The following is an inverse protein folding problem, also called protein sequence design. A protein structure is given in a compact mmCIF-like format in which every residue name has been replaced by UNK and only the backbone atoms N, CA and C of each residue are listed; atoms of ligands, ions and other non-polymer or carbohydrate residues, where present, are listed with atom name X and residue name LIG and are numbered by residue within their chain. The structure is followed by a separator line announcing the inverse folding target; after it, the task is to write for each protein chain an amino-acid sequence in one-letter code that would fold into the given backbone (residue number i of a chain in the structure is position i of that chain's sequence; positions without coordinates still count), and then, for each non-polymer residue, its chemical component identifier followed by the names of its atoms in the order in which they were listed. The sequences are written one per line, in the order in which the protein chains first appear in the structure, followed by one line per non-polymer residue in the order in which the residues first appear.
data_IF_413891302738
#
_entry.id   IF_413891302738
#
_cell.length_a   1.000
_cell.length_b   1.000
_cell.length_c   1.000
_cell.angle_alpha   90.00
_cell.angle_beta   90.00
_cell.angle_gamma   90.00
#
_symmetry.space_group_name_H-M   'P 1'
#
loop_
_entity.id
_entity.type
_entity.pdbx_description
1 polymer ?
#
# COMPACT_ATOMS: atom_id res chain seq x y z
N UNK A 1 25.11 -18.26 -23.79
CA UNK A 1 26.19 -17.51 -22.65
C UNK A 1 25.14 -17.73 -21.19
N UNK A 2 25.56 -18.97 -20.10
CA UNK A 2 24.83 -18.93 -19.20
C UNK A 2 24.78 -17.89 -18.14
N UNK A 3 23.81 -16.93 -18.11
CA UNK A 3 23.48 -15.71 -17.87
C UNK A 3 23.90 -15.53 -16.27
N UNK A 4 24.71 -14.68 -15.54
CA UNK A 4 25.22 -15.27 -14.28
C UNK A 4 23.69 -14.87 -13.27
N UNK A 5 23.66 -15.84 -12.99
CA UNK A 5 22.60 -16.56 -11.81
C UNK A 5 22.16 -15.16 -11.30
N UNK A 6 22.99 -14.47 -10.68
CA UNK A 6 23.14 -13.40 -9.36
C UNK A 6 22.79 -12.42 -9.61
N UNK A 7 22.22 -11.60 -10.99
CA UNK A 7 22.00 -10.38 -11.23
C UNK A 7 20.43 -10.65 -11.95
N UNK A 8 19.87 -9.50 -11.50
CA UNK A 8 18.33 -9.31 -12.17
C UNK A 8 18.22 -8.29 -12.71
N UNK A 9 17.57 -7.55 -13.05
CA UNK A 9 16.66 -6.46 -13.97
C UNK A 9 15.78 -6.11 -13.11
N UNK A 10 16.13 -4.41 -12.82
CA UNK A 10 15.37 -3.88 -11.87
C UNK A 10 14.54 -2.67 -12.61
N UNK A 11 13.64 -2.42 -12.34
CA UNK A 11 13.16 -1.46 -13.40
C UNK A 11 12.16 0.04 -12.15
N UNK A 12 12.86 0.51 -12.06
CA UNK A 12 12.56 2.20 -10.88
C UNK A 12 10.85 2.36 -11.59
N UNK A 13 10.57 2.63 -10.86
CA UNK A 13 9.11 3.50 -11.42
C UNK A 13 8.32 4.19 -9.91
N UNK A 14 7.42 5.42 -10.34
CA UNK A 14 6.79 5.94 -9.00
C UNK A 14 5.39 5.88 -9.67
N UNK A 15 4.59 5.60 -7.97
CA UNK A 15 3.00 5.28 -8.41
C UNK A 15 2.14 6.41 -8.34
N UNK A 16 1.29 6.97 -8.54
CA UNK A 16 0.34 7.53 -7.70
C UNK A 16 0.18 9.07 -7.83
N UNK A 17 1.83 9.56 -8.48
CA UNK A 17 2.38 10.63 -9.10
C UNK A 17 1.28 11.34 -8.90
N UNK A 18 1.25 12.87 -8.48
CA UNK A 18 0.49 14.14 -8.81
C UNK A 18 1.68 15.42 -8.63
N UNK A 19 2.05 15.23 -9.52
CA UNK A 19 3.31 15.97 -10.22
C UNK A 19 4.94 16.06 -9.97
N UNK A 20 5.62 16.63 -10.25
CA UNK A 20 7.01 16.46 -10.23
C UNK A 20 7.52 16.07 -8.68
N UNK A 21 8.15 14.95 -8.72
CA UNK A 21 8.44 14.79 -7.35
C UNK A 21 8.14 13.51 -6.51
N UNK A 22 6.38 13.64 -6.87
CA UNK A 22 5.39 12.76 -6.33
C UNK A 22 5.12 11.54 -6.53
N UNK A 23 4.69 10.87 -5.92
CA UNK A 23 4.01 9.17 -5.98
C UNK A 23 4.84 8.45 -5.17
N UNK A 24 4.50 7.02 -5.05
CA UNK A 24 5.53 6.02 -4.50
C UNK A 24 6.29 5.26 -5.27
N UNK A 25 7.98 5.12 -4.54
CA UNK A 25 8.80 4.59 -5.52
C UNK A 25 8.26 2.84 -5.23
N UNK A 26 8.44 2.40 -6.60
CA UNK A 26 7.96 1.23 -6.40
C UNK A 26 9.08 0.11 -7.77
N UNK A 27 10.49 -0.13 -7.07
CA UNK A 27 11.41 -1.09 -7.98
C UNK A 27 10.82 -2.31 -8.40
N UNK A 28 10.40 -2.77 -9.43
CA UNK A 28 10.21 -4.08 -9.93
C UNK A 28 11.55 -4.61 -10.58
N UNK A 29 10.96 -6.04 -9.98
CA UNK A 29 12.56 -6.95 -10.26
C UNK A 29 12.04 -7.97 -10.65
N UNK A 30 12.55 -7.96 -12.06
CA UNK A 30 11.94 -8.94 -13.15
C UNK A 30 13.01 -10.06 -13.13
N UNK A 31 12.66 -11.46 -13.32
CA UNK A 31 12.69 -13.14 -13.67
C UNK A 31 13.21 -13.46 -12.36
N UNK A 32 12.55 -12.65 -10.97
CA UNK A 32 12.57 -13.52 -9.86
C UNK A 32 12.77 -14.43 -9.32
N UNK A 33 12.37 -15.81 -10.41
CA UNK A 33 12.47 -17.02 -10.09
C UNK A 33 13.70 -17.29 -8.26
N UNK A 34 13.31 -18.55 -7.80
CA UNK A 34 14.64 -18.63 -7.20
C UNK A 34 14.71 -17.52 -5.86
N UNK A 35 14.25 -16.27 -5.66
CA UNK A 35 14.65 -15.83 -5.14
C UNK A 35 13.85 -16.25 -3.27
N UNK A 36 14.17 -16.35 -2.40
CA UNK A 36 14.26 -16.11 -1.44
C UNK A 36 13.54 -15.11 -0.38
N UNK A 37 12.45 -15.05 0.78
CA UNK A 37 12.04 -13.91 1.05
C UNK A 37 12.96 -13.13 1.65
N UNK A 38 14.04 -13.19 2.16
CA UNK A 38 15.40 -12.51 2.71
C UNK A 38 16.17 -11.93 1.62
N UNK A 39 16.27 -12.37 0.49
CA UNK A 39 16.77 -11.68 -0.24
C UNK A 39 15.60 -10.46 -0.73
N UNK A 40 14.37 -10.89 -1.02
CA UNK A 40 13.37 -9.73 -1.27
C UNK A 40 13.73 -8.61 -0.41
N UNK A 41 13.24 -9.03 1.09
CA UNK A 41 13.25 -8.07 2.22
C UNK A 41 14.72 -6.81 2.09
N UNK A 42 16.37 -7.68 1.84
CA UNK A 42 17.11 -6.63 1.96
C UNK A 42 16.82 -6.27 0.09
N UNK A 43 16.73 -6.53 -0.84
CA UNK A 43 16.34 -5.61 -1.93
C UNK A 43 15.54 -4.36 -1.10
N UNK A 44 14.80 -4.69 -0.80
CA UNK A 44 13.43 -3.18 -0.04
C UNK A 44 14.20 -2.44 0.60
N UNK A 45 14.98 -3.59 1.31
CA UNK A 45 16.10 -2.58 2.55
C UNK A 45 16.98 -1.60 1.85
N UNK A 46 17.52 -1.75 0.75
CA UNK A 46 18.38 -1.64 0.09
C UNK A 46 17.85 -0.25 -1.24
N UNK A 47 16.60 -0.58 -1.87
CA UNK A 47 15.68 0.94 -2.49
C UNK A 47 15.15 1.48 -1.34
N UNK A 48 15.23 1.21 0.00
CA UNK A 48 14.69 1.86 1.21
C UNK A 48 12.75 2.15 0.12
N UNK A 49 12.18 1.21 -0.06
CA UNK A 49 10.77 1.24 -0.74
C UNK A 49 10.08 -0.47 -0.67
N UNK A 50 8.86 -0.47 -0.81
CA UNK A 50 8.39 -1.67 -1.15
C UNK A 50 9.20 -2.17 -2.67
N UNK A 51 8.90 -3.38 -2.43
CA UNK A 51 10.05 -4.06 -4.04
C UNK A 51 9.34 -5.40 -4.23
N UNK A 52 8.86 -5.02 -5.48
CA UNK A 52 8.01 -6.31 -6.31
C UNK A 52 8.93 -7.09 -7.43
N UNK A 53 8.82 -8.45 -6.76
CA UNK A 53 9.26 -9.53 -7.13
C UNK A 53 8.24 -10.23 -8.15
N UNK A 54 8.44 -10.06 -9.70
CA UNK A 54 7.81 -10.65 -10.48
C UNK A 54 8.69 -11.97 -10.42
N UNK A 55 7.71 -13.32 -10.60
CA UNK A 55 7.82 -14.23 -10.62
C UNK A 55 7.15 -15.30 -11.74
N UNK A 56 7.18 -16.33 -12.02
CA UNK A 56 6.36 -17.34 -13.08
C UNK A 56 4.89 -17.65 -12.19
N UNK A 57 4.25 -17.78 -12.86
CA UNK A 57 2.73 -18.27 -12.45
C UNK A 57 3.07 -19.54 -11.84
N UNK A 58 2.51 -20.25 -11.26
CA UNK A 58 2.17 -21.59 -10.59
C UNK A 58 0.76 -22.06 -11.13
N UNK A 59 -0.29 -21.08 -10.77
CA UNK A 59 -1.42 -21.52 -11.35
C UNK A 59 -1.52 -21.27 -12.63
N UNK A 60 -2.02 -22.19 -13.80
CA UNK A 60 -2.03 -22.15 -15.35
C UNK A 60 -3.33 -20.69 -15.55
N UNK A 61 -4.23 -20.23 -14.89
CA UNK A 61 -4.55 -19.27 -14.83
C UNK A 61 -4.55 -18.20 -15.08
N UNK A 62 -3.25 -17.65 -14.41
CA UNK A 62 -2.66 -16.83 -14.23
C UNK A 62 -1.32 -16.65 -15.50
N UNK A 63 -1.11 -14.89 -15.55
CA UNK A 63 -0.10 -14.68 -16.85
C UNK A 63 1.22 -14.50 -15.95
N UNK A 64 1.45 -14.32 -14.77
CA UNK A 64 2.45 -14.14 -13.96
C UNK A 64 2.00 -14.09 -12.39
N UNK A 65 3.40 -14.29 -11.86
CA UNK A 65 3.11 -13.98 -10.07
C UNK A 65 3.74 -12.56 -9.71
N UNK A 66 3.16 -12.58 -8.51
CA UNK A 66 3.56 -11.03 -7.75
C UNK A 66 3.88 -11.23 -6.02
N UNK A 67 5.38 -11.40 -6.06
CA UNK A 67 5.93 -11.49 -4.06
C UNK A 67 6.25 -9.45 -3.85
N UNK A 68 5.61 -9.72 -2.92
CA UNK A 68 5.41 -7.82 -1.94
C UNK A 68 6.27 -8.10 -1.24
N UNK A 69 7.39 -7.02 -1.01
CA UNK A 69 8.36 -7.07 0.20
C UNK A 69 8.84 -5.71 0.97
N UNK A 70 8.61 -5.54 2.03
CA UNK A 70 9.39 -4.01 2.75
C UNK A 70 10.43 -4.68 3.48
N UNK A 71 11.09 -4.16 3.95
CA UNK A 71 12.49 -4.38 4.62
C UNK A 71 12.21 -5.10 5.46
N UNK A 72 11.70 -5.64 6.40
CA UNK A 72 11.36 -6.14 7.60
C UNK A 72 10.60 -7.80 7.49
N UNK A 73 9.69 -7.68 6.12
CA UNK A 73 8.62 -8.78 5.90
C UNK A 73 8.12 -8.94 4.51
N UNK A 74 7.66 -10.05 4.27
CA UNK A 74 6.78 -10.61 2.67
C UNK A 74 5.54 -10.27 3.34
N UNK A 75 4.85 -9.08 2.43
CA UNK A 75 3.92 -8.43 2.14
C UNK A 75 2.47 -9.76 1.58
N UNK A 76 1.38 -9.40 2.16
CA UNK A 76 0.49 -10.43 1.47
C UNK A 76 -0.33 -9.68 -0.31
N UNK A 77 -0.24 -8.16 0.04
CA UNK A 77 -1.05 -7.31 -1.12
C UNK A 77 -0.32 -5.93 -0.79
N UNK A 78 -0.07 -5.69 -2.04
CA UNK A 78 0.60 -4.20 -2.20
C UNK A 78 -0.30 -3.73 -3.42
N UNK A 79 -1.02 -2.88 -3.25
CA UNK A 79 -1.76 -2.43 -4.56
C UNK A 79 -0.40 -1.72 -5.97
N UNK A 80 -0.08 -0.93 -5.53
CA UNK A 80 0.71 0.41 -5.56
C UNK A 80 1.52 -0.68 -6.36
N UNK A 81 2.09 -1.46 -6.04
CA UNK A 81 3.45 -2.46 -6.75
C UNK A 81 3.09 -3.27 -7.32
N UNK A 82 1.77 -3.75 -7.24
CA UNK A 82 0.68 -4.34 -8.68
C UNK A 82 0.76 -3.38 -10.04
N UNK A 83 0.26 -2.31 -9.72
CA UNK A 83 0.19 -0.90 -10.50
C UNK A 83 1.56 -0.77 -10.79
N UNK A 84 2.38 -0.79 -10.72
CA UNK A 84 4.04 -0.30 -11.17
C UNK A 84 4.47 -2.09 -12.26
N UNK A 85 4.59 -2.95 -11.52
CA UNK A 85 4.25 -4.48 -12.17
C UNK A 85 3.82 -4.67 -13.90
N UNK A 86 2.78 -4.30 -13.56
CA UNK A 86 1.25 -4.27 -14.62
C UNK A 86 2.15 -3.31 -15.68
N UNK A 87 2.45 -1.96 -14.79
CA UNK A 87 2.95 -0.79 -16.19
C UNK A 87 4.08 -1.16 -16.93
N UNK A 88 5.22 -1.78 -15.66
CA UNK A 88 6.33 -2.78 -16.74
C UNK A 88 6.44 -3.74 -17.33
N UNK A 89 5.44 -4.96 -17.26
CA UNK A 89 5.29 -5.75 -18.20
C UNK A 89 4.26 -5.69 -18.88
N UNK A 90 3.87 -4.65 -18.88
CA UNK A 90 3.05 -3.97 -20.39
C UNK A 90 4.09 -3.30 -21.20
N UNK A 91 4.65 -2.46 -20.77
CA UNK A 91 5.53 -1.90 -21.47
C UNK A 91 7.12 -2.91 -22.46
N UNK A 92 6.92 -3.52 -21.53
CA UNK A 92 7.95 -5.07 -22.45
C UNK A 92 7.08 -5.94 -23.15
N UNK A 93 5.78 -5.56 -23.32
CA UNK A 93 5.00 -6.51 -24.73
C UNK A 93 4.79 -8.06 -23.81
N UNK A 94 5.02 -8.31 -22.60
CA UNK A 94 4.70 -9.36 -21.77
C UNK A 94 3.18 -8.92 -21.48
N UNK A 95 2.36 -8.77 -21.40
CA UNK A 95 0.70 -8.16 -21.07
C UNK A 95 0.01 -7.65 -22.30
N UNK A 96 -0.46 -8.12 -22.70
CA UNK A 96 -1.12 -7.81 -24.45
C UNK A 96 -3.10 -7.69 -24.03
N UNK A 97 -3.61 -8.08 -23.20
CA UNK A 97 -4.97 -8.13 -22.92
C UNK A 97 -5.03 -7.55 -21.33
N UNK A 98 -6.48 -7.13 -21.28
CA UNK A 98 -7.21 -6.65 -20.07
C UNK A 98 -8.41 -7.05 -19.94
N UNK A 99 -8.78 -7.76 -18.81
CA UNK A 99 -8.45 -7.84 -17.52
C UNK A 99 -6.52 -8.89 -17.78
N UNK A 100 -5.87 -8.69 -16.94
CA UNK A 100 -4.90 -9.50 -16.85
C UNK A 100 -4.91 -10.44 -14.95
N UNK A 101 -4.78 -11.95 -15.59
CA UNK A 101 -4.69 -12.99 -13.98
C UNK A 101 -3.38 -12.61 -13.32
N UNK A 102 -3.38 -12.51 -12.15
CA UNK A 102 -2.30 -12.20 -11.28
C UNK A 102 -2.20 -13.27 -9.92
N UNK A 103 -1.01 -14.43 -9.67
CA UNK A 103 -1.21 -15.13 -8.59
C UNK A 103 -0.38 -14.17 -7.48
N UNK A 104 -0.81 -14.14 -6.75
CA UNK A 104 -0.42 -14.01 -5.61
C UNK A 104 -0.37 -14.37 -4.07
N UNK A 105 -0.07 -14.29 -2.93
CA UNK A 105 0.15 -15.42 -1.76
C UNK A 105 -1.69 -15.52 -1.45
N UNK A 106 -2.31 -14.50 -1.80
CA UNK A 106 -3.71 -13.95 -1.33
C UNK A 106 -4.66 -14.94 -2.46
N UNK A 107 -3.81 -15.77 -3.50
CA UNK A 107 -4.56 -16.22 -4.66
C UNK A 107 -4.93 -15.34 -5.72
N UNK A 108 -5.75 -15.93 -6.50
CA UNK A 108 -5.56 -15.06 -8.20
C UNK A 108 -6.72 -13.74 -7.70
N UNK A 109 -5.76 -12.44 -8.36
CA UNK A 109 -6.10 -11.59 -8.77
C UNK A 109 -6.64 -10.84 -10.03
N UNK A 110 -7.49 -10.43 -10.30
CA UNK A 110 -7.65 -9.94 -11.31
C UNK A 110 -7.72 -8.36 -11.91
N UNK A 111 -6.66 -7.78 -12.55
CA UNK A 111 -6.65 -6.53 -12.75
C UNK A 111 -6.75 -6.04 -14.18
N UNK A 112 -7.54 -4.81 -14.04
CA UNK A 112 -7.95 -4.03 -15.51
C UNK A 112 -6.91 -3.46 -15.39
N UNK A 113 -6.55 -3.08 -16.79
CA UNK A 113 -5.98 -1.71 -17.43
C UNK A 113 -6.82 -0.97 -18.69
N UNK A 114 -6.50 0.08 -18.78
CA UNK A 114 -6.34 0.80 -20.14
C UNK A 114 -5.51 2.15 -20.72
N UNK A 115 -5.27 1.89 -21.96
CA UNK A 115 -4.46 3.15 -22.41
C UNK A 115 -5.45 4.06 -23.13
N UNK A 116 -4.55 5.00 -22.29
CA UNK A 116 -4.89 6.48 -23.32
C UNK A 116 -3.34 7.29 -23.83
N UNK A 117 -3.55 7.40 -24.79
CA UNK A 117 -2.60 8.23 -25.85
C UNK A 117 -1.23 6.82 -25.14
N UNK A 118 -0.31 7.13 -24.62
CA UNK A 118 0.95 6.64 -24.47
C UNK A 118 1.03 5.83 -23.28
N UNK A 119 0.01 6.09 -21.96
CA UNK A 119 0.39 6.02 -20.65
C UNK A 119 -0.76 4.58 -20.60
N UNK A 120 -0.55 3.92 -19.51
CA UNK A 120 -1.82 2.99 -18.96
C UNK A 120 -1.89 3.79 -17.90
N UNK A 121 -3.17 2.88 -17.30
CA UNK A 121 -4.05 3.49 -16.33
C UNK A 121 -4.46 2.48 -16.43
N UNK A 122 -3.98 1.80 -14.41
CA UNK A 122 -4.34 0.36 -13.81
C UNK A 122 -5.22 0.48 -12.91
N UNK A 123 -6.64 -0.47 -12.97
CA UNK A 123 -7.44 -0.60 -12.35
C UNK A 123 -7.10 -2.09 -11.50
N UNK A 124 -7.11 -1.91 -9.80
CA UNK A 124 -6.85 -3.03 -9.08
C UNK A 124 -7.89 -3.50 -7.93
N UNK A 125 -8.65 -4.03 -8.20
CA UNK A 125 -9.86 -4.56 -7.54
C UNK A 125 -9.38 -5.28 -5.97
N UNK A 126 -10.30 -4.89 -4.93
CA UNK A 126 -10.10 -5.66 -3.89
C UNK A 126 -11.18 -6.50 -3.18
N UNK A 127 -10.88 -7.06 -2.01
CA UNK A 127 -12.09 -8.10 -1.22
C UNK A 127 -13.28 -7.08 -1.14
N UNK A 128 -14.11 -7.56 -0.82
CA UNK A 128 -15.65 -7.05 0.30
C UNK A 128 -14.92 -6.22 1.22
N UNK A 129 -15.30 -4.99 1.83
CA UNK A 129 -14.81 -4.71 2.81
C UNK A 129 -15.19 -5.04 4.36
N UNK A 130 -14.49 -5.58 5.43
CA UNK A 130 -15.15 -5.83 6.31
C UNK A 130 -14.20 -4.91 7.40
N UNK A 131 -15.69 -4.62 8.86
CA UNK A 131 -15.53 -3.40 9.31
C UNK A 131 -15.36 -4.05 10.90
N UNK A 132 -14.26 -3.84 11.42
CA UNK A 132 -13.90 -4.18 12.85
C UNK A 132 -14.86 -3.68 14.44
N UNK A 133 -14.78 -4.66 15.17
CA UNK A 133 -16.51 -4.40 15.76
C UNK A 133 -15.64 -3.54 17.33
N UNK A 134 -14.06 -4.19 16.89
CA UNK A 134 -13.57 -3.43 18.24
C UNK A 134 -12.29 -2.65 17.58
N UNK A 135 -12.81 -1.15 18.23
CA UNK A 135 -11.97 -0.28 17.98
C UNK A 135 -11.62 0.74 18.98
N UNK A 136 -10.38 1.41 19.08
CA UNK A 136 -10.33 2.46 19.81
C UNK A 136 -10.80 3.58 20.41
N UNK A 137 -10.94 4.20 21.40
CA UNK A 137 -11.79 5.43 21.28
C UNK A 137 -10.74 6.66 21.28
N UNK A 138 -11.69 7.86 20.95
CA UNK A 138 -10.85 9.12 20.29
C UNK A 138 -9.70 9.93 21.08
N UNK A 139 -9.47 9.78 22.53
CA UNK A 139 -8.91 9.96 23.15
C UNK A 139 -7.27 9.38 22.89
N UNK A 140 -7.49 7.88 23.12
CA UNK A 140 -6.67 6.97 22.51
C UNK A 140 -5.43 7.30 21.94
N UNK A 141 -7.20 7.54 20.51
CA UNK A 141 -6.54 7.83 19.07
C UNK A 141 -5.69 9.27 19.05
N UNK A 142 -6.14 9.87 19.55
CA UNK A 142 -5.31 11.32 19.90
C UNK A 142 -4.23 11.35 20.40
N UNK A 143 -3.87 10.45 21.34
CA UNK A 143 -2.65 10.80 22.07
C UNK A 143 -1.52 10.10 21.35
N UNK A 144 -2.15 8.85 20.31
CA UNK A 144 -0.87 8.39 19.93
C UNK A 144 -0.60 9.04 18.16
N UNK A 145 -1.52 9.74 17.89
CA UNK A 145 -1.18 10.74 17.07
C UNK A 145 -0.62 12.23 16.94
N UNK A 146 -0.53 12.41 18.55
CA UNK A 146 -0.04 13.74 19.00
C UNK A 146 -0.80 14.75 18.66
N UNK A 147 -1.69 14.36 18.78
CA UNK A 147 -3.48 15.76 18.91
C UNK A 147 -3.41 16.06 20.31
N UNK A 148 -3.17 17.30 20.04
CA UNK A 148 -3.51 17.87 22.03
C UNK A 148 -5.07 18.23 22.43
N UNK A 149 -6.31 17.50 21.65
CA UNK A 149 -7.22 17.86 21.77
C UNK A 149 -7.84 16.54 20.85
N UNK A 150 -8.91 15.17 21.72
CA UNK A 150 -9.47 14.22 21.14
C UNK A 150 -10.57 15.55 20.36
N UNK A 151 -10.78 16.44 20.71
CA UNK A 151 -12.14 16.86 19.65
C UNK A 151 -11.60 17.44 18.39
N UNK A 152 -10.20 17.38 18.01
CA UNK A 152 -9.97 17.64 16.85
C UNK A 152 -10.22 15.98 15.72
N UNK A 153 -10.98 15.02 16.14
CA UNK A 153 -11.16 14.18 15.45
C UNK A 153 -12.86 14.72 15.66
N UNK A 154 -13.46 13.63 14.26
CA UNK A 154 -14.90 14.10 14.03
C UNK A 154 -16.04 13.22 14.91
N UNK A 155 -16.78 14.08 15.70
CA UNK A 155 -17.40 12.69 16.30
C UNK A 155 -18.47 12.10 15.52
N UNK A 156 -19.29 13.08 14.36
CA UNK A 156 -20.46 12.55 13.23
C UNK A 156 -19.64 11.44 13.17
N UNK A 157 -18.46 10.65 12.82
CA UNK A 157 -17.96 9.12 11.88
C UNK A 157 -17.27 9.01 12.79
N UNK A 158 -17.39 7.31 13.10
CA UNK A 158 -16.87 6.39 13.75
C UNK A 158 -15.11 5.99 13.60
N UNK A 159 -14.42 6.16 14.62
CA UNK A 159 -13.03 5.37 14.53
C UNK A 159 -13.00 3.90 13.67
N UNK A 160 -13.07 3.61 13.05
CA UNK A 160 -13.02 2.42 12.65
C UNK A 160 -12.07 1.99 11.68
N UNK A 161 -11.51 0.66 12.13
CA UNK A 161 -10.51 -0.68 11.38
C UNK A 161 -11.49 -1.03 10.30
N UNK A 162 -11.31 -1.04 9.21
CA UNK A 162 -11.60 -1.88 8.05
C UNK A 162 -10.73 -2.52 7.26
N UNK A 163 -10.88 -3.58 6.81
CA UNK A 163 -10.42 -4.26 5.91
C UNK A 163 -10.56 -4.75 4.26
N UNK A 164 -10.00 -4.73 2.75
CA UNK A 164 -9.96 -4.91 2.04
C UNK A 164 -9.60 -5.94 1.33
N UNK A 165 -8.38 -5.90 2.23
CA UNK A 165 -7.31 -7.23 2.38
C UNK A 165 -6.01 -6.99 3.42
N UNK A 166 -5.94 -5.70 4.05
CA UNK A 166 -5.24 -5.55 4.80
C UNK A 166 -5.98 -4.78 6.36
N UNK A 167 -6.27 -4.75 7.24
CA UNK A 167 -6.59 -4.07 8.24
C UNK A 167 -6.39 -2.46 8.50
N UNK A 168 -6.95 -1.13 8.05
CA UNK A 168 -6.87 -0.33 8.76
C UNK A 168 -7.42 0.95 8.86
N UNK A 169 -6.76 1.44 10.21
CA UNK A 169 -7.37 2.79 11.30
C UNK A 169 -7.72 3.29 10.57
N UNK A 170 -9.27 3.81 10.38
CA UNK A 170 -9.39 4.71 10.22
C UNK A 170 -10.50 5.85 10.90
N UNK A 171 -9.49 6.89 10.83
CA UNK A 171 -9.39 8.24 11.43
C UNK A 171 -9.95 9.46 11.13
N UNK A 172 -11.53 9.61 11.36
CA UNK A 172 -11.86 10.73 10.59
C UNK A 172 -11.42 12.01 11.45
N UNK A 173 -10.72 12.91 10.84
CA UNK A 173 -10.01 14.71 11.35
C UNK A 173 -11.12 15.69 10.79
N UNK A 174 -11.04 16.80 11.42
CA UNK A 174 -11.66 17.95 11.66
C UNK A 174 -11.29 19.05 9.96
N UNK A 175 -9.85 18.92 9.70
CA UNK A 175 -9.00 19.29 8.52
C UNK A 175 -7.67 19.11 8.70
N UNK A 176 -7.59 19.27 7.32
CA UNK A 176 -6.05 19.30 6.23
C UNK A 176 -5.33 19.89 7.35
N UNK A 177 -5.48 21.03 7.91
CA UNK A 177 -4.49 21.50 8.70
C UNK A 177 -4.13 20.49 10.04
N UNK A 178 -5.30 20.12 10.45
CA UNK A 178 -4.91 19.07 11.88
C UNK A 178 -4.01 17.76 11.61
N UNK A 179 -4.58 17.18 9.92
CA UNK A 179 -3.84 16.20 9.39
C UNK A 179 -2.36 16.44 9.19
N UNK A 180 -2.15 17.60 8.58
CA UNK A 180 -0.43 18.10 8.39
C UNK A 180 0.09 18.18 9.52
N UNK A 181 -0.43 18.80 10.85
CA UNK A 181 0.19 18.97 11.86
C UNK A 181 0.64 17.51 13.17
N UNK A 182 -0.02 16.26 12.33
CA UNK A 182 0.38 14.99 13.34
C UNK A 182 1.52 15.15 13.17
N UNK A 183 1.78 13.95 14.84
CA UNK A 183 3.70 13.72 15.11
C UNK A 183 3.07 12.47 15.91
N UNK A 184 2.94 11.37 15.32
CA UNK A 184 2.96 10.34 15.74
C UNK A 184 3.82 9.70 16.57
N UNK A 185 3.89 9.25 17.77
CA UNK A 185 4.27 8.35 18.77
C UNK A 185 4.24 7.08 18.44
N UNK A 186 5.39 6.77 17.38
CA UNK A 186 5.36 5.28 16.60
C UNK A 186 5.15 4.13 17.63
N UNK A 187 6.18 4.24 19.20
CA UNK A 187 6.26 3.14 19.66
C UNK A 187 4.64 2.71 20.20
N UNK A 188 3.86 3.70 20.84
CA UNK A 188 2.26 4.05 20.81
C UNK A 188 1.68 3.62 20.25
N UNK A 189 1.75 4.47 18.68
CA UNK A 189 1.21 4.08 17.65
C UNK A 189 1.27 2.11 17.79
N UNK A 190 2.08 1.38 17.19
CA UNK A 190 2.53 0.41 17.11
C UNK A 190 1.60 -0.75 18.17
N UNK A 191 1.88 -0.23 19.41
CA UNK A 191 1.24 -0.98 20.34
C UNK A 191 -0.68 -1.01 20.21
N UNK A 192 -0.67 0.34 20.22
CA UNK A 192 -2.13 0.30 19.49
C UNK A 192 -2.69 -1.04 18.56
N UNK A 193 -1.70 -0.33 17.29
CA UNK A 193 -1.82 -1.57 16.21
C UNK A 193 -2.28 -3.02 16.47
N UNK A 194 -1.12 -3.58 17.17
CA UNK A 194 -1.11 -4.50 17.83
C UNK A 194 -2.65 -5.07 18.76
N UNK A 195 -3.12 -3.82 19.66
CA UNK A 195 -4.07 -4.64 20.68
C UNK A 195 -5.70 -4.45 19.49
N UNK A 196 -5.70 -3.65 18.83
CA UNK A 196 -6.59 -3.65 17.83
C UNK A 196 -6.56 -4.45 16.26
N UNK A 197 -5.54 -4.75 16.22
CA UNK A 197 -4.99 -5.89 15.07
C UNK A 197 -5.35 -5.42 13.56
N UNK A 198 -4.75 -3.80 13.98
CA UNK A 198 -4.57 -3.31 12.41
C UNK A 198 -3.35 -3.13 12.19
N UNK A 199 -3.02 -3.17 10.91
CA UNK A 199 -1.79 -2.92 10.54
C UNK A 199 -1.18 -1.41 10.10
N UNK A 200 -1.99 -0.32 10.68
CA UNK A 200 -1.66 0.86 10.25
C UNK A 200 -2.82 2.02 10.36
N UNK A 201 -2.56 3.19 11.31
CA UNK A 201 -3.82 4.23 10.98
C UNK A 201 -3.21 4.95 9.79
N UNK A 202 -4.66 5.20 9.52
CA UNK A 202 -4.80 6.40 8.25
C UNK A 202 -6.02 7.38 8.49
N UNK A 203 -5.06 8.16 8.56
CA UNK A 203 -6.31 9.33 9.15
C UNK A 203 -6.66 10.57 8.02
N UNK A 204 -7.87 11.19 7.87
CA UNK A 204 -8.31 11.32 6.52
C UNK A 204 -9.24 12.57 7.13
N UNK A 205 -9.10 13.89 5.94
CA UNK A 205 -9.86 14.98 6.44
C UNK A 205 -10.85 15.53 4.62
N UNK A 206 -11.85 15.99 5.13
CA UNK A 206 -12.18 16.80 3.61
C UNK A 206 -11.19 17.92 2.74
N UNK A 207 -11.02 18.02 1.97
CA UNK A 207 -10.24 19.00 1.43
C UNK A 207 -11.23 19.96 1.10
N UNK A 208 -12.61 19.88 0.53
CA UNK A 208 -13.73 20.97 0.61
C UNK A 208 -14.89 20.41 1.08
N UNK A 209 -15.81 21.47 1.51
CA UNK A 209 -17.00 21.09 1.18
C UNK A 209 -17.87 20.73 0.06
N UNK A 210 -18.29 19.04 0.30
CA UNK A 210 -19.53 18.47 -1.22
C UNK A 210 -18.84 18.10 -2.19
N UNK A 211 -17.27 18.35 -2.42
CA UNK A 211 -16.67 17.55 -3.42
C UNK A 211 -16.24 16.13 -2.42
N UNK A 212 -15.98 14.79 -3.53
CA UNK A 212 -15.36 13.25 -2.75
C UNK A 212 -14.01 13.39 -3.25
N UNK A 213 -13.17 14.25 -2.35
CA UNK A 213 -12.07 14.53 -2.31
C UNK A 213 -11.29 14.92 -0.95
N UNK A 214 -10.23 13.65 -0.63
CA UNK A 214 -10.06 13.82 0.95
C UNK A 214 -8.98 13.59 0.80
N UNK A 215 -7.39 14.87 1.94
CA UNK A 215 -6.35 14.40 2.20
C UNK A 215 -6.30 13.19 3.09
N UNK A 216 -5.12 12.32 2.72
CA UNK A 216 -4.98 11.28 3.86
C UNK A 216 -3.16 10.91 4.35
N UNK A 217 -3.04 10.61 5.03
CA UNK A 217 -1.80 10.11 5.39
C UNK A 217 -1.85 8.71 6.08
N UNK A 218 -0.86 8.06 5.73
CA UNK A 218 -0.48 6.48 6.31
C UNK A 218 0.69 6.18 7.19
N UNK A 219 0.43 5.71 8.05
CA UNK A 219 1.58 5.55 9.54
C UNK A 219 1.42 4.05 9.71
N UNK A 220 2.25 2.98 9.09
CA UNK A 220 2.36 1.71 8.55
C UNK A 220 2.68 0.93 10.02
N UNK A 221 2.18 -0.05 10.75
CA UNK A 221 2.75 -0.40 11.49
C UNK A 221 3.79 -1.37 11.11
N UNK A 222 5.12 -0.61 11.80
CA UNK A 222 7.03 -1.70 11.99
C UNK A 222 7.30 -2.36 10.27
N UNK A 223 6.50 -1.10 9.35
CA UNK A 223 7.16 -1.48 8.11
C UNK A 223 8.52 -1.57 7.57
N UNK A 224 9.23 -0.26 8.72
CA UNK A 224 10.84 -0.59 8.26
C UNK A 224 10.85 1.29 7.87
N UNK A 225 9.65 2.13 7.43
CA UNK A 225 9.71 3.57 7.29
C UNK A 225 8.35 3.73 8.28
N UNK A 226 8.47 5.14 8.66
CA UNK A 226 7.51 5.70 9.20
C UNK A 226 6.03 6.15 8.54
N UNK A 227 6.24 6.80 7.47
CA UNK A 227 5.16 7.01 6.87
C UNK A 227 5.29 6.34 5.36
N UNK A 228 3.53 5.90 4.92
CA UNK A 228 3.80 5.95 3.68
C UNK A 228 3.36 7.05 2.12
N UNK A 229 3.94 7.26 1.53
CA UNK A 229 3.04 8.04 0.58
C UNK A 229 2.30 8.35 -0.43
N UNK A 230 1.90 7.25 -0.07
CA UNK A 230 0.49 6.64 -1.33
C UNK A 230 0.29 4.84 -1.20
N UNK A 231 -0.89 4.94 -0.32
CA UNK A 231 -1.19 3.38 -0.33
C UNK A 231 -2.74 2.92 -0.26
N UNK A 232 -2.62 2.66 -1.79
CA UNK A 232 -4.00 1.97 -2.24
C UNK A 232 -4.34 1.34 -1.91
N UNK A 233 -4.32 0.02 -0.68
CA UNK A 233 -4.97 -0.70 0.08
C UNK A 233 -6.27 0.25 1.17
N UNK A 234 -5.29 1.69 1.67
CA UNK A 234 -6.09 2.27 2.73
C UNK A 234 -6.76 2.90 1.96
N UNK A 235 -6.53 3.69 0.64
CA UNK A 235 -7.73 4.25 0.13
C UNK A 235 -8.96 3.78 -0.56
N UNK A 236 -8.81 2.27 -0.29
CA UNK A 236 -9.82 1.13 -0.50
C UNK A 236 -10.66 1.25 0.51
N UNK A 237 -9.84 1.05 2.03
CA UNK A 237 -10.63 1.08 2.89
C UNK A 237 -11.64 2.48 3.40
N UNK A 238 -10.75 3.22 3.13
CA UNK A 238 -11.20 4.83 3.11
C UNK A 238 -12.69 4.82 2.38
N UNK A 239 -12.42 4.15 1.23
CA UNK A 239 -13.19 4.55 -0.23
C UNK A 239 -14.33 4.01 0.66
N UNK A 240 -13.75 2.37 1.08
CA UNK A 240 -15.25 1.56 1.35
C UNK A 240 -16.07 2.26 2.97
N UNK A 241 -15.45 2.71 3.73
CA UNK A 241 -16.05 3.78 5.08
C UNK A 241 -16.45 5.04 4.67
N UNK A 242 -16.32 5.38 3.70
CA UNK A 242 -17.18 6.75 3.15
C UNK A 242 -18.24 6.51 2.83
N UNK A 243 -18.29 5.11 1.88
CA UNK A 243 -19.69 4.55 1.34
C UNK A 243 -20.69 4.01 2.16
N UNK A 244 -20.14 3.85 3.32
CA UNK A 244 -20.63 3.26 4.15
C UNK A 244 -21.49 4.32 5.59
N UNK A 245 -20.35 5.31 6.15
CA UNK A 245 -21.06 6.10 6.80
C UNK A 245 -20.86 7.47 6.58
N UNK A 246 -20.97 8.18 5.21
CA UNK A 246 -20.69 9.48 5.07
C UNK A 246 -21.45 9.43 3.47
N UNK A 247 -21.46 8.94 2.21
CA UNK A 247 -22.18 8.66 1.14
C UNK A 247 -23.44 8.14 1.10
N UNK A 248 -23.91 6.72 1.72
CA UNK A 248 -24.96 5.73 1.89
C UNK A 248 -25.54 5.73 0.31
N UNK A 249 -25.10 5.66 -0.60
CA UNK A 249 -25.65 5.57 -1.73
C UNK A 249 -25.32 4.10 -2.34
N UNK A 250 -26.83 3.66 -3.14
CA UNK A 250 -26.19 1.98 -3.57
C UNK A 250 -25.57 2.85 -4.68
N UNK A 251 -24.75 1.78 -5.36
CA UNK A 251 -23.87 1.46 -6.89
C UNK A 251 -22.80 1.91 -6.30
N UNK A 252 -21.85 2.29 -7.32
CA UNK A 252 -20.45 2.66 -7.39
C UNK A 252 -20.01 4.36 -6.36
N UNK A 253 -19.45 4.14 -5.56
CA UNK A 253 -18.76 5.50 -5.05
C UNK A 253 -17.73 5.26 -5.30
N UNK A 254 -17.43 6.90 -5.73
CA UNK A 254 -15.85 7.49 -6.14
C UNK A 254 -15.21 8.57 -5.40
N UNK A 255 -13.92 8.25 -5.05
CA UNK A 255 -13.48 9.22 -4.00
C UNK A 255 -12.11 9.02 -4.45
N UNK A 256 -11.41 10.29 -4.28
CA UNK A 256 -10.02 11.54 -4.59
C UNK A 256 -9.60 11.29 -3.24
N UNK A 257 -8.09 10.85 -3.15
CA UNK A 257 -7.27 10.76 -2.07
C UNK A 257 -6.12 11.15 -2.30
N UNK A 258 -6.14 12.51 -1.43
CA UNK A 258 -4.46 12.92 -1.66
C UNK A 258 -3.72 12.58 -0.36
N UNK A 259 -2.31 12.14 -0.90
CA UNK A 259 -1.71 11.95 0.09
C UNK A 259 -0.45 12.31 -0.27
N UNK A 260 0.54 11.86 0.72
CA UNK A 260 1.99 12.43 0.95
C UNK A 260 2.41 13.38 0.45
N UNK A 261 1.62 14.26 0.67
CA UNK A 261 1.99 15.70 0.55
C UNK A 261 2.88 16.24 1.55
N UNK A 262 2.84 16.07 3.02
CA UNK A 262 3.80 16.64 4.21
C UNK A 262 4.96 16.12 3.87
N UNK A 263 5.46 14.77 3.18
CA UNK A 263 6.77 14.24 2.62
C UNK A 263 6.89 14.72 1.45
N UNK A 264 6.49 15.41 0.84
CA UNK A 264 6.93 16.72 -0.45
C UNK A 264 6.83 15.65 -1.54
N UNK A 265 5.80 14.40 -1.08
CA UNK A 265 5.78 13.42 -2.69
C UNK A 265 4.24 13.38 -2.88
N UNK A 266 3.47 14.38 -3.34
CA UNK A 266 2.09 14.03 -3.39
C UNK A 266 2.18 13.44 -4.35
N UNK A 267 0.85 12.70 -3.77
CA UNK A 267 0.26 11.64 -4.93
C UNK A 267 -1.39 11.62 -4.19
N UNK A 268 -2.19 11.49 -6.01
CA UNK A 268 -3.51 11.20 -6.09
C UNK A 268 -3.83 9.89 -6.43
N UNK A 269 -4.93 9.38 -5.63
CA UNK A 269 -5.49 8.07 -5.95
C UNK A 269 -7.26 8.45 -5.96
N UNK A 270 -7.40 7.34 -6.95
CA UNK A 270 -9.02 7.31 -7.32
C UNK A 270 -9.17 5.65 -6.96
N UNK A 271 -9.86 6.03 -5.49
CA UNK A 271 -10.36 4.29 -5.09
C UNK A 271 -12.25 4.79 -5.09
N UNK A 272 -12.75 3.08 -5.10
CA UNK A 272 -14.35 2.80 -5.35
C UNK A 272 -14.27 2.15 -4.33
N UNK A 273 -15.46 1.90 -4.26
CA UNK A 273 -16.49 1.27 -3.25
C UNK A 273 -17.52 0.79 -3.89
N UNK A 274 -18.32 -0.46 -4.24
CA UNK A 274 -19.50 -0.48 -4.20
C UNK A 274 -20.19 -1.06 -3.20
N UNK A 275 -21.38 0.30 -3.15
CA UNK A 275 -22.14 -0.16 -2.13
C UNK A 275 -23.46 -1.32 -3.06
N UNK A 276 -24.09 -1.87 -1.90
CA UNK A 276 -25.13 -2.56 -1.93
C UNK A 276 -25.75 -3.20 -1.11
N UNK A 277 -27.59 -2.75 -1.11
CA UNK A 277 -28.03 -3.76 0.54
C UNK A 277 -27.53 -2.78 1.73
N UNK A 278 -26.61 -1.74 1.58
CA UNK A 278 -26.26 -1.54 2.79
C UNK A 278 -25.03 -1.93 3.39
N UNK A 279 -24.19 -2.97 2.49
CA UNK A 279 -22.81 -3.56 2.15
C UNK A 279 -21.72 -3.26 1.23
N UNK A 280 -20.54 -3.15 1.48
CA UNK A 280 -19.73 -2.88 0.83
C UNK A 280 -19.12 -4.15 0.09
N UNK A 281 -19.66 -4.36 -1.44
CA UNK A 281 -19.55 -5.41 -1.90
C UNK A 281 -17.83 -5.81 -2.74
N UNK A 282 -17.30 -4.56 -2.94
CA UNK A 282 -16.43 -4.50 -4.20
C UNK A 282 -15.64 -3.48 -3.51
N UNK A 283 -14.41 -2.94 -3.40
CA UNK A 283 -13.68 -1.75 -4.07
C UNK A 283 -12.38 -2.08 -4.70
N UNK A 284 -12.26 -0.90 -5.54
CA UNK A 284 -11.23 -0.61 -6.29
C UNK A 284 -10.55 0.32 -6.56
N UNK A 285 -8.85 0.51 -7.24
CA UNK A 285 -8.10 1.95 -6.65
C UNK A 285 -8.10 1.64 -8.30
N UNK A 286 -7.50 2.93 -8.71
CA UNK A 286 -7.34 3.33 -10.31
C UNK A 286 -6.31 3.77 -10.19
N UNK A 287 -5.06 3.87 -10.72
CA UNK A 287 -3.84 4.51 -10.83
C UNK A 287 -2.73 4.73 -12.14
N UNK A 288 -1.84 5.48 -12.43
CA UNK A 288 -0.59 5.16 -13.28
C UNK A 288 0.59 4.93 -12.25
N UNK A 289 1.09 4.59 -13.24
CA UNK A 289 2.89 4.18 -12.95
C UNK A 289 3.94 4.93 -13.56
N UNK A 290 4.64 5.32 -13.51
CA UNK A 290 6.19 6.41 -14.52
C UNK A 290 7.03 5.34 -14.71
N UNK A 291 7.84 5.32 -15.05
CA UNK A 291 8.67 4.01 -15.41
C UNK A 291 10.28 5.10 -15.31
N UNK A 292 11.05 5.41 -14.81
CA UNK A 292 12.11 6.48 -14.24
C UNK A 292 13.02 5.73 -14.98
N UNK A 293 14.06 4.50 -14.50
CA UNK A 293 15.17 4.30 -14.59
C UNK A 293 15.01 2.43 -15.05
N UNK A 294 15.86 2.12 -15.78
CA UNK A 294 16.02 0.16 -15.35
C UNK A 294 17.79 0.54 -14.95
N UNK A 295 17.93 -0.99 -14.32
CA UNK A 295 19.21 -1.36 -14.01
C UNK A 295 19.48 -2.82 -13.54
N UNK A 296 20.83 -2.98 -13.76
CA UNK A 296 21.05 -4.60 -13.54
C UNK A 296 21.64 -4.48 -12.37
N UNK A 297 20.96 -5.37 -11.13
CA UNK A 297 21.17 -5.21 -10.30
C UNK A 297 21.90 -6.81 -9.76
N UNK A 298 22.95 -6.59 -9.01
CA UNK A 298 23.50 -7.60 -8.55
C UNK A 298 22.27 -7.84 -6.69
N UNK A 299 22.16 -9.61 -7.06
CA UNK A 299 21.60 -9.95 -6.15
C UNK A 299 22.13 -10.06 -4.46
N UNK A 300 21.73 -9.61 -3.71
CA UNK A 300 22.33 -10.34 -2.29
C UNK A 300 22.94 -11.47 -2.28
N UNK A 301 23.92 -12.09 -1.45
CA UNK A 301 24.17 -13.18 -1.02
C UNK A 301 23.11 -14.12 0.17
N UNK A 302 22.99 -15.15 -0.31
CA UNK A 302 21.87 -16.35 0.63
C UNK A 302 22.75 -16.22 2.39
N UNK A 303 23.80 -16.16 2.54
CA UNK A 303 24.42 -16.37 3.48
C UNK A 303 24.81 -14.86 4.51
N UNK A 304 24.12 -13.71 3.89
CA UNK A 304 24.51 -12.14 4.72
C UNK A 304 23.53 -11.90 6.27
N UNK A 305 22.90 -13.44 6.74
CA UNK A 305 22.28 -13.30 7.94
C UNK A 305 22.72 -13.99 8.88
N UNK A 306 23.57 -14.93 8.62
CA UNK A 306 24.66 -15.53 10.15
C UNK A 306 25.86 -14.11 10.94
N UNK A 307 25.78 -13.19 10.10
CA UNK A 307 26.52 -12.46 11.00
C UNK A 307 26.21 -11.62 12.20
N UNK A 308 24.97 -11.70 12.54
CA UNK A 308 24.09 -11.04 13.27
C UNK A 308 23.96 -11.63 14.96
N UNK A 309 23.74 -12.78 14.96
CA UNK A 309 23.71 -14.10 16.02
C UNK A 309 24.94 -13.02 17.22
N UNK A 310 24.36 -12.06 18.23
CA UNK A 310 25.15 -12.18 19.30
C UNK A 310 26.09 -13.12 20.74
N UNK A 311 27.20 -13.35 20.32
CA UNK A 311 28.11 -14.68 20.85
C UNK A 311 27.27 -14.76 22.10
N UNK A 312 26.80 -15.88 22.78
CA UNK A 312 26.11 -15.71 24.13
C UNK A 312 27.59 -15.82 24.76
N UNK A 313 28.04 -14.93 25.60
CA UNK A 313 29.03 -15.00 26.32
C UNK A 313 29.21 -16.21 27.24
N UNK A 314 30.40 -16.88 27.15
CA UNK A 314 31.22 -17.90 28.28
C UNK A 314 30.98 -17.95 29.44
N UNK A 315 29.89 -17.45 30.06
CA UNK A 315 30.56 -17.26 31.55
C UNK A 315 31.89 -18.22 32.12
N UNK A 316 32.90 -17.90 32.31
CA UNK A 316 33.87 -18.07 33.22
C UNK A 316 34.03 -18.39 34.68
N UNK A 317 33.69 -19.47 35.03
CA UNK A 317 34.15 -19.05 36.84
C UNK A 317 34.74 -17.78 37.50
#
# INVERSE_FOLDING_TARGET
MPGNANIRTVVHTTVFSDGVGGGNPCPVVLDADGLVSEQGMQLAARFMAETILVVSAKASEASFGLRYFVPRHEMEMCVHGTIAAVTVLHSLGEIATSPVRIETVLGLISVEWSRQNEQITVTVSQFAAEFSKRNPDAAEVAQVLGLYEASLIRADLPIVSVSTSRQKLIVPLQSVQTLDCLRPNYEALWSLCDRYGTTGLYPFAPVSKGEDIYAARQFPKRAGYEEDPATGVAACALAAYLAQYHSKKDGWNSFEILQGRTMGRPSRLVAQALAQDGSIRETKVTGKAEILSRESCQLPSNNAFESGRPQAGAAQR
#
